data_IF_131118614748
#
_entry.id   IF_131118614748
#
_cell.length_a   1.000
_cell.length_b   1.000
_cell.length_c   1.000
_cell.angle_alpha   90.00
_cell.angle_beta   90.00
_cell.angle_gamma   90.00
#
_symmetry.space_group_name_H-M   'P 1'
#
loop_
_entity.id
_entity.type
_entity.pdbx_description
1 polymer ?
#
# COMPACT_ATOMS: atom_id res chain seq x y z
N UNK A 1 -19.40 14.35 -22.14
CA UNK A 1 -19.55 13.10 -20.72
C UNK A 1 -18.00 12.30 -20.19
N UNK A 2 -17.61 12.15 -21.94
CA UNK A 2 -16.27 11.86 -21.44
C UNK A 2 -15.10 13.08 -20.62
N UNK A 3 -15.55 14.09 -21.31
CA UNK A 3 -14.79 15.57 -20.89
C UNK A 3 -15.22 15.68 -19.41
N UNK A 4 -16.14 15.50 -18.76
CA UNK A 4 -16.71 15.52 -17.00
C UNK A 4 -16.01 14.83 -16.36
N UNK A 5 -15.55 13.65 -17.09
CA UNK A 5 -14.91 12.30 -16.23
C UNK A 5 -13.07 12.87 -16.03
N UNK A 6 -13.23 12.98 -17.68
CA UNK A 6 -11.32 13.85 -17.15
C UNK A 6 -11.19 14.86 -16.33
N UNK A 7 -12.52 16.11 -15.98
CA UNK A 7 -12.37 17.03 -15.55
C UNK A 7 -12.41 16.39 -14.05
N UNK A 8 -13.18 16.06 -13.54
CA UNK A 8 -13.10 15.38 -12.15
C UNK A 8 -12.14 13.94 -11.77
N UNK A 9 -10.97 13.47 -12.66
CA UNK A 9 -10.14 12.70 -12.62
C UNK A 9 -8.97 13.39 -11.21
N UNK A 10 -8.75 12.88 -10.33
CA UNK A 10 -8.08 13.79 -9.69
C UNK A 10 -6.90 13.03 -9.21
N UNK A 11 -6.13 11.59 -9.75
CA UNK A 11 -5.43 11.34 -10.12
C UNK A 11 -5.03 9.91 -8.35
N UNK A 12 -3.89 9.42 -8.61
CA UNK A 12 -3.66 8.15 -7.63
C UNK A 12 -2.26 8.35 -7.61
N UNK A 13 -2.00 8.84 -6.14
CA UNK A 13 -0.91 9.41 -5.08
C UNK A 13 -0.18 8.12 -4.92
N UNK A 14 1.18 7.90 -5.16
CA UNK A 14 2.22 6.82 -4.41
C UNK A 14 2.41 7.00 -3.57
N UNK A 15 2.74 5.60 -2.88
CA UNK A 15 3.20 5.83 -1.42
C UNK A 15 4.16 4.80 -1.36
N UNK A 16 5.66 5.13 -1.15
CA UNK A 16 6.20 4.07 -0.58
C UNK A 16 7.24 3.81 0.13
N UNK A 17 8.01 3.21 1.01
CA UNK A 17 8.71 3.18 2.02
C UNK A 17 10.36 2.85 2.35
N UNK A 18 10.93 3.24 2.69
CA UNK A 18 12.44 3.06 2.80
C UNK A 18 12.10 1.11 3.76
N UNK A 19 11.65 1.15 4.83
CA UNK A 19 11.15 0.21 5.15
C UNK A 19 11.30 -1.15 4.74
N UNK A 20 11.26 -2.40 5.12
CA UNK A 20 10.92 -3.83 4.95
C UNK A 20 9.92 -3.68 4.95
N UNK A 21 9.05 -4.44 3.89
CA UNK A 21 7.66 -5.06 4.63
C UNK A 21 7.40 -6.26 3.75
N UNK A 22 6.92 -7.27 4.27
CA UNK A 22 6.67 -8.44 3.93
C UNK A 22 7.49 -9.60 3.77
N UNK A 23 8.56 -9.01 4.62
CA UNK A 23 10.06 -9.92 4.64
C UNK A 23 10.86 -9.14 3.50
N UNK A 24 10.42 -8.40 2.38
CA UNK A 24 12.03 -7.52 1.51
C UNK A 24 12.11 -5.89 1.90
N UNK A 25 12.78 -5.86 1.24
CA UNK A 25 13.52 -4.96 1.18
C UNK A 25 13.71 -4.07 -0.19
N UNK A 26 12.75 -3.50 -0.54
CA UNK A 26 12.62 -2.84 -2.06
C UNK A 26 13.35 -1.67 -2.10
N UNK A 27 14.48 -1.27 -2.93
CA UNK A 27 14.33 0.27 -2.80
C UNK A 27 13.26 1.52 -3.91
N UNK A 28 13.30 2.67 -2.93
CA UNK A 28 12.40 2.98 -3.19
C UNK A 28 12.00 3.51 -5.09
N UNK A 29 13.20 3.52 -5.97
CA UNK A 29 12.90 3.72 -7.50
C UNK A 29 12.34 2.35 -8.14
N UNK A 30 12.82 1.43 -7.47
CA UNK A 30 12.17 0.01 -7.67
C UNK A 30 10.34 0.10 -7.43
N UNK A 31 10.15 0.61 -6.35
CA UNK A 31 8.99 1.13 -5.89
C UNK A 31 8.03 1.91 -6.66
N UNK A 32 8.58 2.54 -7.19
CA UNK A 32 8.18 4.16 -7.79
C UNK A 32 7.72 3.26 -9.33
N UNK A 33 8.75 2.77 -9.92
CA UNK A 33 8.61 2.37 -11.29
C UNK A 33 7.58 1.24 -11.26
N UNK A 34 7.51 0.18 -10.14
CA UNK A 34 5.81 -0.96 -10.19
C UNK A 34 4.90 -0.01 -10.13
N UNK A 35 4.85 1.13 -9.39
CA UNK A 35 3.63 1.67 -8.96
C UNK A 35 3.03 2.65 -10.28
N UNK A 36 4.03 3.55 -10.71
CA UNK A 36 3.71 4.03 -12.26
C UNK A 36 3.92 3.17 -12.90
N UNK A 37 4.32 1.85 -13.47
CA UNK A 37 4.08 1.03 -14.76
C UNK A 37 2.00 0.37 -14.48
N UNK A 38 1.62 0.40 -12.60
CA UNK A 38 0.52 -0.47 -12.60
C UNK A 38 -0.50 0.85 -12.89
N UNK A 39 -0.20 2.13 -12.76
CA UNK A 39 -1.13 3.16 -13.19
C UNK A 39 -1.31 3.42 -14.16
N UNK A 40 0.27 2.84 -15.78
CA UNK A 40 -0.03 2.75 -16.94
C UNK A 40 -0.75 1.78 -17.55
N UNK A 41 -0.98 0.80 -16.58
CA UNK A 41 -1.62 0.16 -17.25
C UNK A 41 -3.39 -0.25 -16.84
N UNK A 42 -3.34 0.70 -15.71
CA UNK A 42 -4.51 0.85 -15.66
C UNK A 42 -5.62 2.12 -15.83
N UNK A 43 -5.02 3.10 -16.70
CA UNK A 43 -5.59 4.24 -16.59
C UNK A 43 -5.28 5.17 -16.19
N UNK A 44 -4.62 5.33 -15.23
CA UNK A 44 -5.00 5.87 -13.80
C UNK A 44 -3.70 7.13 -13.73
N UNK A 45 -3.90 8.06 -13.73
CA UNK A 45 -2.96 9.17 -13.11
C UNK A 45 -2.26 8.91 -12.45
N UNK A 46 -1.02 9.17 -12.00
CA UNK A 46 0.08 8.86 -11.51
C UNK A 46 0.20 10.27 -11.07
N UNK A 47 0.30 10.09 -9.78
CA UNK A 47 1.50 11.49 -9.26
C UNK A 47 2.58 10.52 -8.22
N UNK A 48 3.46 11.19 -8.14
CA UNK A 48 4.56 11.21 -7.71
C UNK A 48 4.59 10.62 -6.30
N UNK A 49 5.33 9.59 -6.22
CA UNK A 49 5.19 9.12 -4.91
C UNK A 49 6.17 9.93 -3.56
N UNK A 50 5.69 9.80 -2.52
CA UNK A 50 5.73 10.31 -1.10
C UNK A 50 6.65 8.72 -0.83
N UNK A 51 7.66 9.16 0.21
CA UNK A 51 7.96 8.03 1.12
C UNK A 51 8.30 8.42 2.51
N UNK A 52 7.95 7.06 2.76
CA UNK A 52 7.38 7.04 4.21
C UNK A 52 8.80 7.74 5.37
N UNK A 53 8.66 7.60 6.40
CA UNK A 53 9.98 7.67 7.44
C UNK A 53 10.58 6.94 7.40
N UNK A 54 11.95 6.49 8.47
CA UNK A 54 12.51 5.73 8.90
C UNK A 54 12.05 4.78 10.10
N UNK A 55 11.27 5.63 11.19
CA UNK A 55 11.19 5.03 12.02
C UNK A 55 10.29 3.97 12.36
N UNK A 56 10.70 2.94 13.04
CA UNK A 56 9.79 2.03 13.17
C UNK A 56 8.81 2.46 14.27
N UNK A 57 7.07 1.66 13.15
CA UNK A 57 6.10 1.66 13.80
C UNK A 57 5.44 3.10 14.09
N UNK A 58 5.89 3.75 13.14
CA UNK A 58 5.45 5.23 12.59
C UNK A 58 4.89 5.57 11.54
N UNK A 59 4.09 6.07 11.17
CA UNK A 59 3.55 6.24 9.85
C UNK A 59 2.97 7.47 9.52
N UNK A 60 3.57 8.54 9.56
CA UNK A 60 3.25 9.89 9.82
C UNK A 60 3.56 10.58 8.27
N UNK A 61 4.01 10.00 7.16
CA UNK A 61 3.72 9.94 5.86
C UNK A 61 2.36 9.61 5.13
N UNK A 62 2.08 8.46 5.37
CA UNK A 62 0.63 7.52 5.45
C UNK A 62 -0.84 8.15 6.41
N UNK A 63 -0.41 8.87 7.24
CA UNK A 63 -1.15 9.39 8.37
C UNK A 63 -1.44 11.29 7.57
N UNK A 64 -0.18 11.35 6.84
CA UNK A 64 -0.91 13.28 6.25
C UNK A 64 -1.36 12.41 5.04
N UNK A 65 -1.02 11.42 4.07
CA UNK A 65 -2.06 11.10 2.95
C UNK A 65 -3.40 10.68 3.51
N UNK A 66 -4.03 10.05 4.31
CA UNK A 66 -5.22 9.80 4.82
C UNK A 66 -6.25 11.00 5.15
N UNK A 67 -5.21 12.40 5.72
CA UNK A 67 -5.89 13.59 5.98
C UNK A 67 -6.25 13.69 4.43
N UNK A 68 -5.31 13.92 3.67
CA UNK A 68 -5.67 14.46 2.42
C UNK A 68 -6.50 13.44 1.03
N UNK A 69 -6.93 12.74 1.92
CA UNK A 69 -7.27 11.56 0.42
C UNK A 69 -8.16 11.60 0.05
N UNK A 70 -8.91 12.71 0.29
CA UNK A 70 -10.23 13.64 -0.70
C UNK A 70 -9.58 14.08 -2.01
N UNK A 71 -8.35 14.55 -2.15
CA UNK A 71 -7.57 15.14 -2.85
C UNK A 71 -7.39 13.80 -4.00
N UNK A 72 -7.38 13.04 -3.73
CA UNK A 72 -6.84 12.04 -5.08
C UNK A 72 -7.88 11.01 -5.15
N UNK A 73 -7.83 10.03 -6.40
CA UNK A 73 -9.21 8.86 -6.73
C UNK A 73 -8.75 7.99 -5.83
N UNK A 74 -7.23 7.78 -5.60
CA UNK A 74 -6.48 6.46 -5.38
C UNK A 74 -5.35 6.77 -4.56
N UNK A 75 -4.92 5.58 -3.51
CA UNK A 75 -4.00 5.82 -3.20
C UNK A 75 -3.16 4.39 -3.63
N UNK A 76 -1.89 4.48 -4.12
CA UNK A 76 -1.02 3.15 -4.52
C UNK A 76 0.25 2.66 -3.60
N UNK A 77 0.32 1.43 -3.29
CA UNK A 77 1.44 1.04 -2.76
C UNK A 77 1.49 -0.29 -3.47
N UNK A 78 3.22 -1.08 -2.86
CA UNK A 78 3.44 -2.14 -3.48
C UNK A 78 2.22 -3.40 -2.76
N UNK A 79 2.52 -3.11 -1.48
CA UNK A 79 2.20 -4.59 -0.69
C UNK A 79 0.74 -3.91 0.59
N UNK A 80 -0.27 -5.16 0.93
CA UNK A 80 -0.39 -5.02 2.07
C UNK A 80 -0.18 -4.92 3.08
N UNK A 81 1.14 -5.20 3.20
CA UNK A 81 2.43 -5.67 4.40
C UNK A 81 2.63 -4.00 4.61
N UNK A 82 2.63 -3.22 3.96
CA UNK A 82 3.43 -1.65 4.15
C UNK A 82 2.07 -1.18 4.98
N UNK A 83 1.18 -1.33 5.03
CA UNK A 83 0.06 -0.87 6.08
C UNK A 83 0.37 -1.53 7.55
N UNK A 84 -0.14 -0.10 8.51
CA UNK A 84 0.29 -0.87 9.94
C UNK A 84 -0.08 -2.38 10.29
N UNK A 85 0.75 -2.52 11.53
CA UNK A 85 0.32 -4.45 11.93
C UNK A 85 -0.59 -4.25 12.31
N UNK A 86 -0.84 -3.19 13.30
CA UNK A 86 -1.97 -2.99 14.66
C UNK A 86 -3.10 -3.69 13.91
N UNK A 87 -4.48 -4.19 13.99
CA UNK A 87 -4.86 -4.67 13.05
C UNK A 87 -6.23 -3.23 13.74
N UNK A 88 -6.38 -2.62 14.70
CA UNK A 88 -7.42 -1.46 14.76
C UNK A 88 -6.82 -0.17 14.05
N UNK A 89 -5.34 -0.06 13.96
CA UNK A 89 -5.01 1.12 13.16
C UNK A 89 -5.12 1.14 11.78
N UNK A 90 -4.78 0.28 11.25
CA UNK A 90 -4.97 -0.55 9.76
C UNK A 90 -6.29 -0.23 9.52
N UNK A 91 -7.35 -0.94 10.49
CA UNK A 91 -8.74 -0.42 9.97
C UNK A 91 -9.41 0.81 10.12
N UNK A 92 -8.60 1.42 10.88
CA UNK A 92 -8.95 2.93 10.84
C UNK A 92 -8.76 3.44 9.34
N UNK A 93 -7.62 3.76 9.45
CA UNK A 93 -6.76 4.23 8.60
C UNK A 93 -7.63 4.28 7.35
N UNK A 94 -7.52 2.89 6.76
CA UNK A 94 -8.11 2.43 5.64
C UNK A 94 -9.85 3.02 5.31
N UNK A 95 -10.33 2.88 6.51
CA UNK A 95 -11.99 3.75 6.77
C UNK A 95 -12.04 4.65 6.33
N UNK A 96 -10.78 5.59 6.78
CA UNK A 96 -10.94 7.27 6.81
C UNK A 96 -10.09 7.49 5.04
N UNK A 97 -9.63 6.24 4.90
CA UNK A 97 -10.05 6.70 3.45
C UNK A 97 -10.88 6.37 2.28
N UNK A 98 -11.56 5.26 2.86
CA UNK A 98 -12.65 5.22 1.86
C UNK A 98 -13.58 5.93 2.24
N UNK A 99 -13.49 6.36 3.45
CA UNK A 99 -14.73 7.59 3.57
C UNK A 99 -14.71 9.12 2.64
N UNK A 100 -13.75 8.90 2.47
CA UNK A 100 -13.27 10.25 1.56
C UNK A 100 -13.18 10.13 -0.04
N UNK A 101 -13.98 8.89 -0.38
CA UNK A 101 -13.92 8.76 -1.81
C UNK A 101 -12.79 7.76 -2.37
N UNK A 102 -11.87 7.59 -2.07
CA UNK A 102 -10.74 7.53 -2.23
C UNK A 102 -10.05 5.63 -2.01
N UNK A 103 -9.49 5.31 -3.29
CA UNK A 103 -9.27 3.54 -3.53
C UNK A 103 -7.64 3.59 -2.85
N UNK A 104 -7.99 2.75 -2.55
CA UNK A 104 -6.07 1.91 -1.95
C UNK A 104 -6.33 0.66 -3.08
N UNK A 105 -4.96 0.86 -3.63
CA UNK A 105 -4.31 -0.18 -4.67
C UNK A 105 -3.04 -0.68 -3.97
N UNK A 106 -2.72 -2.22 -4.85
CA UNK A 106 -1.92 -2.83 -3.56
C UNK A 106 -1.18 -3.71 -4.91
N UNK A 107 0.28 -3.58 -5.44
CA UNK A 107 0.08 -4.08 -6.87
C UNK A 107 0.62 -5.47 -6.68
N UNK A 108 1.34 -6.03 -5.70
CA UNK A 108 1.32 -7.47 -5.78
C UNK A 108 0.79 -8.35 -5.40
N UNK A 109 -0.33 -7.67 -4.57
CA UNK A 109 -1.57 -8.77 -4.40
C UNK A 109 -2.62 -8.90 -5.35
N UNK A 110 -2.24 -7.57 -6.25
CA UNK A 110 -3.37 -7.26 -7.57
C UNK A 110 -5.15 -6.79 -6.76
N UNK A 111 -4.66 -6.48 -6.13
CA UNK A 111 -6.15 -6.13 -5.21
C UNK A 111 -6.68 -4.78 -5.21
N UNK A 112 -8.01 -4.36 -5.34
CA UNK A 112 -8.50 -2.63 -5.12
C UNK A 112 -9.33 -3.01 -4.19
N UNK A 113 -8.82 -1.85 -2.82
CA UNK A 113 -9.95 -1.85 -1.76
C UNK A 113 -10.93 -0.35 -1.80
N UNK A 114 -11.96 -0.81 -2.26
CA UNK A 114 -13.13 0.49 -2.39
C UNK A 114 -14.06 0.87 -2.14
N UNK A 115 -14.33 -0.06 -1.01
CA UNK A 115 -15.51 -0.02 -0.07
C UNK A 115 -15.42 -0.98 1.19
N UNK A 116 -15.93 -0.78 2.37
CA UNK A 116 -16.37 -1.56 3.33
C UNK A 116 -16.14 -2.95 3.21
N UNK A 117 -16.33 -3.14 2.21
CA UNK A 117 -16.56 -4.62 2.05
C UNK A 117 -15.64 -5.85 1.82
N UNK A 118 -14.67 -4.64 1.21
CA UNK A 118 -12.91 -5.40 0.70
C UNK A 118 -12.40 -5.33 1.65
N UNK A 119 -12.75 -4.95 3.16
CA UNK A 119 -12.30 -5.12 4.35
C UNK A 119 -11.37 -5.98 4.69
N UNK A 120 -12.59 -7.38 4.39
CA UNK A 120 -12.42 -8.74 4.98
C UNK A 120 -10.98 -9.29 4.28
N UNK A 121 -11.45 -9.47 2.79
CA UNK A 121 -9.98 -9.87 2.10
C UNK A 121 -9.31 -9.22 2.24
N UNK A 122 -8.97 -7.60 2.42
CA UNK A 122 -7.59 -7.02 2.80
C UNK A 122 -7.08 -7.40 3.85
N UNK A 123 -8.11 -7.82 5.27
CA UNK A 123 -7.34 -8.58 6.46
C UNK A 123 -6.92 -10.00 6.33
N UNK A 124 -7.22 -10.89 5.16
CA UNK A 124 -7.14 -12.17 4.91
C UNK A 124 -5.43 -12.36 4.49
N UNK A 125 -5.23 -11.10 3.37
CA UNK A 125 -4.28 -11.03 2.56
C UNK A 125 -3.36 -10.23 3.60
N UNK A 126 -3.69 -9.62 4.35
CA UNK A 126 -2.36 -9.26 5.31
C UNK A 126 -1.95 -10.60 6.48
N UNK A 127 -2.86 -11.30 6.76
CA UNK A 127 -2.59 -12.42 7.62
C UNK A 127 -1.37 -13.16 6.64
N UNK A 128 -2.09 -13.56 5.31
CA UNK A 128 -1.51 -14.89 4.69
C UNK A 128 0.09 -13.83 4.43
N UNK A 129 -0.04 -13.19 3.89
CA UNK A 129 1.66 -12.41 4.23
C UNK A 129 2.48 -12.26 5.38
N UNK A 130 1.88 -12.24 6.80
CA UNK A 130 2.72 -11.81 7.85
C UNK A 130 3.03 -13.30 7.95
N UNK A 131 2.02 -14.78 7.59
CA UNK A 131 2.60 -15.96 8.06
C UNK A 131 3.81 -16.24 6.75
N UNK A 132 3.96 -16.20 5.59
CA UNK A 132 4.66 -16.17 5.00
C UNK A 132 6.05 -15.96 5.54
N UNK A 133 6.18 -14.84 5.62
CA UNK A 133 7.27 -14.19 6.21
C UNK A 133 7.42 -14.66 6.96
N UNK A 134 6.46 -15.35 8.59
CA UNK A 134 7.27 -16.11 9.29
C UNK A 134 8.00 -17.62 9.14
N UNK A 135 7.39 -17.98 8.22
CA UNK A 135 8.23 -19.34 7.72
C UNK A 135 9.21 -19.26 7.35
N UNK A 136 9.37 -18.11 6.65
CA UNK A 136 11.07 -17.63 6.02
C UNK A 136 11.90 -17.74 7.27
N UNK A 137 11.54 -17.27 8.27
CA UNK A 137 12.38 -17.02 9.22
C UNK A 137 13.47 -17.65 9.78
N UNK A 138 12.52 -19.44 9.81
CA UNK A 138 13.07 -19.86 10.40
C UNK A 138 14.22 -20.94 9.40
N UNK A 139 13.84 -20.60 8.05
CA UNK A 139 14.96 -20.98 7.11
C UNK A 139 15.97 -20.06 6.94
N UNK A 140 16.40 -19.13 7.21
CA UNK A 140 17.63 -17.72 7.10
C UNK A 140 17.80 -18.85 8.44
N UNK A 141 16.76 -18.72 9.50
CA UNK A 141 18.24 -19.13 10.82
C UNK A 141 18.50 -20.82 10.52
N UNK A 142 18.26 -21.50 9.84
CA UNK A 142 18.96 -22.51 9.06
C UNK A 142 20.25 -22.85 8.60
N UNK A 143 20.11 -21.85 7.79
CA UNK A 143 20.74 -21.48 6.56
C UNK A 143 22.30 -21.06 7.20
N UNK A 144 22.21 -20.41 8.74
CA UNK A 144 23.21 -20.03 9.34
C UNK A 144 24.39 -21.47 10.25
N UNK A 145 23.29 -22.05 10.10
CA UNK A 145 24.29 -23.41 10.86
C UNK A 145 24.87 -24.42 10.69
N UNK A 146 25.28 -24.30 8.88
CA UNK A 146 25.93 -24.96 8.09
C UNK A 146 27.90 -24.66 8.59
N UNK A 147 27.58 -23.36 8.83
CA UNK A 147 28.97 -23.02 9.03
C UNK A 147 30.26 -23.96 10.27
#
# INVERSE_FOLDING_TARGET
MATKQAATQKGTKAYTTPRSFGGFQIPITMQSTNLRTYCEKKGLVFHLHVVENQIPNTYLVLESLVEKANSYDGIVMCSVSMLPNEPMIRKSIVTRILDQGCKLHFTFEQIVVSSLEDLTELEELVSLVALSTSQQMPTNSLDQIPL
#
